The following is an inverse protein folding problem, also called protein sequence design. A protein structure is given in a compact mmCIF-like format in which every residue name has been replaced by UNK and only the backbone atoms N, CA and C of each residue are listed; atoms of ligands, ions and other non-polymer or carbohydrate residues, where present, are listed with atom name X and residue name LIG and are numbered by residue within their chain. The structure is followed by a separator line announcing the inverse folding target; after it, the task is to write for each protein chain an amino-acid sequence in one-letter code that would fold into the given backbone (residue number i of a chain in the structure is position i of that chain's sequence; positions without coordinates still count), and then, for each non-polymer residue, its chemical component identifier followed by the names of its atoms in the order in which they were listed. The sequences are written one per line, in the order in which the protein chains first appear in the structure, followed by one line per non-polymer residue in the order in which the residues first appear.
data_IF_195030857898
#
_entry.id   IF_195030857898
#
_cell.length_a   1.000
_cell.length_b   1.000
_cell.length_c   1.000
_cell.angle_alpha   90.00
_cell.angle_beta   90.00
_cell.angle_gamma   90.00
#
_symmetry.space_group_name_H-M   'P 1'
#
loop_
_entity.id
_entity.type
_entity.pdbx_description
1 polymer ?
#
# COMPACT_ATOMS: atom_id res chain seq x y z
N UNK A 1 9.37 -88.86 49.38
CA UNK A 1 9.57 -88.96 48.15
C UNK A 1 9.38 -88.53 47.03
N UNK A 2 10.13 -88.06 46.15
CA UNK A 2 10.31 -86.82 44.66
C UNK A 2 10.62 -85.67 45.09
N UNK A 3 11.83 -85.35 44.64
CA UNK A 3 12.52 -83.52 44.32
C UNK A 3 11.75 -83.74 42.72
N UNK A 4 11.28 -82.40 42.72
CA UNK A 4 11.28 -81.84 41.14
C UNK A 4 12.30 -80.65 41.04
N UNK A 5 12.88 -80.02 40.43
CA UNK A 5 14.76 -79.36 40.19
C UNK A 5 13.44 -78.29 39.83
N UNK A 6 14.41 -77.13 39.93
CA UNK A 6 14.01 -75.50 39.82
C UNK A 6 14.06 -75.14 38.29
N UNK A 7 13.65 -74.25 37.73
CA UNK A 7 14.11 -73.64 36.50
C UNK A 7 13.98 -72.00 37.12
N UNK A 8 15.32 -71.64 36.43
CA UNK A 8 15.68 -70.08 36.44
C UNK A 8 14.99 -69.63 35.38
N UNK A 9 13.81 -68.91 35.29
CA UNK A 9 13.51 -67.97 34.05
C UNK A 9 14.34 -66.54 33.98
N UNK A 10 14.75 -66.57 32.88
CA UNK A 10 15.56 -65.27 32.88
C UNK A 10 14.90 -64.04 31.81
N UNK A 11 15.10 -63.25 32.84
CA UNK A 11 14.66 -61.96 33.20
C UNK A 11 14.97 -60.79 31.66
N UNK A 12 14.03 -61.00 30.66
CA UNK A 12 14.93 -59.65 29.53
C UNK A 12 14.03 -58.56 29.86
N UNK A 13 15.01 -57.52 30.26
CA UNK A 13 14.51 -55.92 30.06
C UNK A 13 14.31 -55.79 29.08
N UNK A 14 13.16 -55.62 28.99
CA UNK A 14 12.97 -54.37 27.21
C UNK A 14 13.11 -53.39 27.56
N UNK A 15 14.38 -52.82 27.09
CA UNK A 15 14.14 -50.96 26.85
C UNK A 15 12.95 -50.74 26.05
N UNK A 16 12.55 -49.48 26.34
CA UNK A 16 11.15 -49.26 25.72
C UNK A 16 12.08 -48.04 24.66
N UNK A 17 12.67 -47.78 23.85
CA UNK A 17 13.10 -46.64 23.03
C UNK A 17 11.59 -45.60 22.99
N UNK A 18 11.35 -44.57 23.76
CA UNK A 18 10.31 -43.62 23.63
C UNK A 18 11.15 -42.52 22.25
N UNK A 19 10.62 -42.76 21.20
CA UNK A 19 10.92 -41.87 20.42
C UNK A 19 10.02 -41.16 20.39
N UNK A 20 10.69 -39.38 20.89
CA UNK A 20 9.62 -38.28 20.76
C UNK A 20 9.71 -37.65 19.73
N UNK A 21 8.96 -37.58 19.06
CA UNK A 21 8.34 -37.11 17.82
C UNK A 21 8.35 -35.33 17.89
N UNK A 22 9.47 -34.71 17.71
CA UNK A 22 9.03 -33.37 18.02
C UNK A 22 8.55 -32.48 16.68
N UNK A 23 6.35 -32.80 16.69
CA UNK A 23 6.42 -31.37 15.48
C UNK A 23 6.81 -30.84 16.04
N UNK A 24 7.57 -29.85 14.82
CA UNK A 24 7.39 -28.73 14.81
C UNK A 24 6.55 -28.33 14.27
N UNK A 25 6.01 -27.38 14.91
CA UNK A 25 4.75 -26.51 14.35
C UNK A 25 6.11 -25.20 13.96
N UNK A 26 6.30 -25.68 12.34
CA UNK A 26 6.24 -24.47 11.32
C UNK A 26 5.46 -23.19 11.42
N UNK A 27 5.87 -22.02 12.55
CA UNK A 27 5.17 -21.12 11.75
C UNK A 27 5.66 -20.35 10.51
N UNK A 28 4.25 -21.32 9.79
CA UNK A 28 4.51 -20.45 8.15
C UNK A 28 3.90 -19.28 8.14
N UNK A 29 4.19 -18.13 7.70
CA UNK A 29 3.44 -16.55 8.00
C UNK A 29 2.64 -16.88 6.65
N UNK A 30 0.84 -17.03 7.16
CA UNK A 30 0.32 -17.28 5.91
C UNK A 30 0.35 -16.10 5.36
N UNK A 31 0.38 -15.71 4.26
CA UNK A 31 0.28 -14.38 3.46
C UNK A 31 -1.09 -14.38 3.00
N UNK A 32 -2.23 -13.60 4.13
CA UNK A 32 -3.84 -13.97 3.93
C UNK A 32 -3.94 -13.46 2.31
N UNK A 33 -4.88 -14.31 1.45
CA UNK A 33 -5.28 -13.63 0.04
C UNK A 33 -5.60 -12.39 0.68
N UNK A 34 -5.79 -11.62 -0.46
CA UNK A 34 -6.59 -10.52 -0.18
C UNK A 34 -8.88 -10.29 -0.34
N UNK A 35 -8.80 -10.24 0.27
CA UNK A 35 -10.35 -10.24 0.65
C UNK A 35 -11.19 -9.36 -0.86
N UNK A 36 -12.31 -9.77 -0.63
CA UNK A 36 -12.99 -8.49 -2.22
C UNK A 36 -13.12 -7.28 -2.05
N UNK A 37 -12.82 -7.08 -0.64
CA UNK A 37 -13.12 -5.38 -0.20
C UNK A 37 -11.65 -5.09 -0.62
N UNK A 38 -10.89 -5.51 0.43
CA UNK A 38 -9.22 -4.86 -0.31
C UNK A 38 -9.01 -4.71 -1.87
N UNK A 39 -9.55 -5.57 -2.73
CA UNK A 39 -10.05 -6.01 -3.67
C UNK A 39 -10.15 -4.80 -4.88
N UNK A 40 -11.85 -4.21 -3.85
CA UNK A 40 -12.60 -2.70 -4.50
C UNK A 40 -12.08 -1.66 -4.48
N UNK A 41 -10.86 -2.06 -3.07
CA UNK A 41 -10.44 -0.62 -2.92
C UNK A 41 -9.04 -0.56 -3.69
N UNK A 42 -8.23 -1.73 -4.17
CA UNK A 42 -7.36 -1.25 -4.93
C UNK A 42 -7.83 -0.78 -6.42
N UNK A 43 -9.04 -1.27 -6.36
CA UNK A 43 -9.48 -1.15 -7.88
C UNK A 43 -9.86 0.65 -8.17
N UNK A 44 -10.46 1.38 -7.01
CA UNK A 44 -10.67 2.55 -6.36
C UNK A 44 -9.45 3.16 -6.71
N UNK A 45 -8.34 2.92 -6.34
CA UNK A 45 -7.21 3.44 -6.32
C UNK A 45 -6.33 3.42 -7.36
N UNK A 46 -6.34 2.43 -8.24
CA UNK A 46 -6.18 2.45 -10.12
C UNK A 46 -7.17 3.33 -10.51
N UNK A 47 -8.87 3.51 -10.12
CA UNK A 47 -9.67 4.65 -11.22
C UNK A 47 -8.89 5.59 -10.85
N UNK A 48 -8.34 5.86 -9.57
CA UNK A 48 -7.74 7.44 -9.38
C UNK A 48 -6.58 7.99 -10.13
N UNK A 49 -5.74 7.04 -10.56
CA UNK A 49 -4.57 7.20 -10.92
C UNK A 49 -4.91 7.25 -12.85
N UNK A 50 -5.43 6.38 -13.11
CA UNK A 50 -6.30 6.93 -14.83
C UNK A 50 -7.09 7.87 -14.26
N UNK A 51 -7.93 7.98 -13.92
CA UNK A 51 -8.65 9.55 -13.89
C UNK A 51 -7.90 10.52 -14.18
N UNK A 52 -7.33 10.62 -12.82
CA UNK A 52 -5.89 11.66 -13.11
C UNK A 52 -5.05 11.87 -14.47
N UNK A 53 -4.45 10.65 -14.87
CA UNK A 53 -4.22 10.92 -16.44
C UNK A 53 -4.87 11.70 -17.42
N UNK A 54 -6.07 10.92 -17.28
CA UNK A 54 -7.38 11.13 -18.26
C UNK A 54 -7.76 12.85 -18.00
N UNK A 55 -7.18 13.39 -17.13
CA UNK A 55 -7.77 14.81 -16.70
C UNK A 55 -9.80 14.35 -16.78
N UNK A 56 -9.98 13.51 -16.08
CA UNK A 56 -11.56 12.79 -15.90
C UNK A 56 -11.60 13.54 -14.60
N UNK A 57 -12.47 14.19 -14.60
CA UNK A 57 -12.86 15.31 -13.02
C UNK A 57 -14.30 14.27 -12.52
N UNK A 58 -14.75 14.00 -13.70
CA UNK A 58 -16.27 12.90 -13.69
C UNK A 58 -16.05 11.80 -12.59
N UNK A 59 -15.22 11.17 -12.79
CA UNK A 59 -14.58 10.10 -12.52
C UNK A 59 -13.52 10.48 -10.61
N UNK A 60 -13.33 11.42 -10.87
CA UNK A 60 -12.90 12.05 -9.50
C UNK A 60 -13.96 12.31 -8.43
N UNK A 61 -14.85 13.06 -9.06
CA UNK A 61 -15.85 13.22 -7.97
C UNK A 61 -16.68 11.91 -7.70
N UNK A 62 -16.82 10.85 -8.28
CA UNK A 62 -17.29 9.52 -8.06
C UNK A 62 -16.37 8.41 -7.14
N UNK A 63 -15.20 8.59 -7.17
CA UNK A 63 -14.52 7.87 -6.01
C UNK A 63 -13.93 8.93 -4.86
N UNK A 64 -13.93 10.18 -5.22
CA UNK A 64 -13.79 11.06 -3.40
C UNK A 64 -14.47 11.42 -2.99
N UNK A 65 -14.03 11.31 -1.41
CA UNK A 65 -15.69 12.30 -0.66
C UNK A 65 -15.62 13.54 -1.38
N UNK A 66 -16.72 14.20 -1.54
CA UNK A 66 -16.76 15.39 -1.83
C UNK A 66 -17.58 16.83 -1.21
N UNK A 67 -17.02 16.49 0.21
CA UNK A 67 -17.63 17.55 0.84
C UNK A 67 -16.44 17.90 2.07
N UNK A 68 -16.42 18.54 3.12
CA UNK A 68 -15.49 19.23 3.95
C UNK A 68 -14.54 18.15 4.95
N UNK A 69 -15.14 17.17 4.94
CA UNK A 69 -14.23 16.07 5.64
C UNK A 69 -12.85 15.29 4.91
N UNK A 70 -13.44 15.74 3.87
CA UNK A 70 -11.37 15.38 2.98
C UNK A 70 -10.69 15.93 3.45
N UNK A 71 -9.43 15.47 3.75
CA UNK A 71 -8.09 15.91 3.93
C UNK A 71 -7.14 15.81 2.91
N UNK A 72 -6.38 15.99 2.79
CA UNK A 72 -5.33 15.64 1.15
C UNK A 72 -3.80 16.79 1.81
N UNK A 73 -2.83 15.62 2.15
CA UNK A 73 -1.74 16.22 2.64
C UNK A 73 -0.50 15.52 1.23
N UNK A 74 -0.01 16.69 0.63
CA UNK A 74 1.07 16.18 -0.63
C UNK A 74 1.97 17.27 -0.64
N UNK A 75 3.07 16.75 -0.45
CA UNK A 75 4.87 17.42 -0.44
C UNK A 75 4.89 18.77 0.61
N UNK A 76 4.12 18.51 1.44
CA UNK A 76 3.93 19.57 2.40
C UNK A 76 2.60 20.81 2.40
N UNK A 77 2.02 20.82 1.43
CA UNK A 77 0.78 21.38 1.22
C UNK A 77 -0.72 20.67 1.77
N UNK A 78 -1.46 20.92 2.46
CA UNK A 78 -2.63 20.96 2.94
C UNK A 78 -4.16 21.14 2.77
N UNK A 79 -4.75 20.45 2.48
CA UNK A 79 -6.38 20.74 1.57
C UNK A 79 -6.97 20.44 2.75
N UNK A 80 -7.93 21.00 2.83
CA UNK A 80 -9.31 20.49 3.47
C UNK A 80 -10.23 20.58 3.05
N UNK A 81 -11.27 19.93 2.23
CA UNK A 81 -12.29 19.58 1.40
C UNK A 81 -12.39 19.69 0.49
N UNK A 82 -13.33 18.75 -0.41
CA UNK A 82 -13.15 18.68 -1.92
C UNK A 82 -12.97 19.88 -2.70
N UNK A 83 -14.06 20.93 -2.43
CA UNK A 83 -13.80 22.16 -3.04
C UNK A 83 -12.69 22.91 -3.18
N UNK A 84 -11.98 23.12 -2.08
CA UNK A 84 -10.79 23.87 -1.65
C UNK A 84 -9.39 22.76 -2.80
N UNK A 85 -9.44 21.50 -2.46
CA UNK A 85 -8.75 20.31 -2.99
C UNK A 85 -8.72 20.43 -4.90
N UNK A 86 -9.96 20.10 -5.00
CA UNK A 86 -10.51 20.41 -6.71
C UNK A 86 -10.00 21.77 -6.98
N UNK A 87 -10.76 22.47 -6.76
CA UNK A 87 -10.62 23.81 -7.46
C UNK A 87 -8.86 24.80 -7.04
N UNK A 88 -8.51 24.81 -6.39
CA UNK A 88 -7.25 25.40 -5.82
C UNK A 88 -5.72 24.58 -6.29
N UNK A 89 -5.83 22.99 -6.24
CA UNK A 89 -5.14 22.09 -6.45
C UNK A 89 -5.12 21.07 -7.71
N UNK A 90 -6.11 20.20 -7.42
CA UNK A 90 -6.26 19.24 -8.72
C UNK A 90 -6.72 19.56 -9.78
N UNK A 91 -7.64 20.68 -9.83
CA UNK A 91 -8.00 21.31 -11.73
C UNK A 91 -7.36 21.97 -11.76
N UNK A 92 -6.54 23.04 -11.91
CA UNK A 92 -5.16 23.48 -12.17
C UNK A 92 -3.64 22.69 -12.69
N UNK A 93 -3.70 21.57 -11.68
CA UNK A 93 -2.40 20.69 -12.33
C UNK A 93 -2.82 19.58 -13.03
N UNK A 94 -4.20 18.98 -12.91
CA UNK A 94 -4.25 18.20 -14.38
C UNK A 94 -4.66 19.01 -15.58
N UNK A 95 -4.84 20.39 -15.55
CA UNK A 95 -4.93 21.23 -16.64
C UNK A 95 -3.52 21.42 -17.19
N UNK A 96 -2.83 21.78 -16.43
CA UNK A 96 -1.31 22.16 -16.30
C UNK A 96 -0.53 20.90 -17.17
N UNK A 97 -0.83 19.86 -17.03
CA UNK A 97 0.17 18.47 -17.25
C UNK A 97 -0.51 18.13 -18.56
N UNK A 98 0.21 17.37 -19.28
CA UNK A 98 0.19 16.85 -20.58
C UNK A 98 0.66 15.61 -20.50
N UNK A 99 0.26 15.13 -21.49
CA UNK A 99 0.99 13.23 -21.76
C UNK A 99 1.30 12.64 -20.70
N UNK A 100 0.15 12.79 -19.63
CA UNK A 100 0.55 12.74 -18.00
C UNK A 100 0.51 11.26 -18.00
N UNK A 101 1.15 9.96 -17.27
CA UNK A 101 1.06 9.11 -16.54
C UNK A 101 1.48 9.23 -15.31
N UNK A 102 0.50 7.94 -14.69
CA UNK A 102 0.47 8.48 -13.42
C UNK A 102 0.08 6.55 -12.86
N UNK A 103 1.07 6.14 -12.04
CA UNK A 103 0.77 4.42 -11.79
C UNK A 103 0.96 4.41 -10.38
N UNK A 104 0.51 3.59 -9.68
CA UNK A 104 0.74 2.94 -8.42
C UNK A 104 1.22 1.31 -8.63
N UNK A 105 2.00 1.05 -8.16
CA UNK A 105 2.46 0.04 -7.70
C UNK A 105 2.92 -0.14 -5.82
N UNK A 106 3.06 -1.99 -5.79
CA UNK A 106 3.23 -2.30 -4.41
C UNK A 106 1.81 -2.05 -3.39
N UNK A 107 0.29 -1.81 -3.93
CA UNK A 107 -0.98 -1.46 -3.72
C UNK A 107 -0.88 -2.68 -2.02
N UNK A 108 -0.99 -2.07 -0.49
CA UNK A 108 -1.30 -2.79 0.20
C UNK A 108 -2.12 -2.04 0.80
N UNK A 109 -3.77 -2.83 0.42
CA UNK A 109 -4.83 -2.95 1.80
C UNK A 109 -5.22 -3.63 2.61
N UNK A 110 -6.06 -2.75 3.11
CA UNK A 110 -6.69 -3.20 4.44
C UNK A 110 -7.88 -3.23 4.77
N UNK A 111 -8.87 -3.50 4.98
CA UNK A 111 -10.40 -2.96 4.90
C UNK A 111 -11.17 -3.98 6.28
N UNK A 112 -11.91 -3.58 7.36
CA UNK A 112 -12.48 -3.55 8.09
C UNK A 112 -13.94 -3.09 8.07
N UNK A 113 -14.71 -3.39 8.17
CA UNK A 113 -16.42 -2.74 8.46
C UNK A 113 -16.40 -1.66 7.13
N UNK A 114 -16.62 -0.49 7.68
CA UNK A 114 -17.18 0.45 6.73
C UNK A 114 -15.35 1.41 6.40
N UNK A 115 -14.44 1.18 6.93
CA UNK A 115 -13.06 1.54 6.43
C UNK A 115 -11.88 0.97 6.15
N UNK A 116 -11.03 1.40 5.45
CA UNK A 116 -10.07 0.79 4.67
C UNK A 116 -9.31 1.85 4.91
N UNK A 117 -7.55 1.05 4.80
CA UNK A 117 -6.83 2.22 4.35
C UNK A 117 -6.16 1.50 3.30
N UNK A 118 -4.85 2.00 2.76
CA UNK A 118 -4.17 1.47 1.17
C UNK A 118 -2.41 2.36 1.49
N UNK A 119 -1.36 1.57 1.60
CA UNK A 119 -0.26 2.00 0.90
C UNK A 119 0.42 1.63 -0.38
N UNK A 120 0.88 2.54 -1.00
CA UNK A 120 1.60 2.36 -2.47
C UNK A 120 2.78 3.28 -2.54
N UNK A 121 3.24 2.59 -3.74
CA UNK A 121 4.70 3.45 -4.36
C UNK A 121 3.61 4.59 -5.62
N UNK A 122 3.76 5.52 -6.35
CA UNK A 122 3.39 5.77 -7.13
C UNK A 122 4.71 6.28 -8.13
N UNK A 123 4.71 6.45 -9.18
CA UNK A 123 5.17 7.01 -10.45
C UNK A 123 4.32 7.32 -11.24
N UNK A 124 4.82 9.27 -11.29
CA UNK A 124 4.13 10.17 -12.42
C UNK A 124 4.82 10.74 -13.45
N UNK A 125 5.06 10.81 -14.54
CA UNK A 125 5.41 11.86 -15.41
C UNK A 125 4.30 11.97 -16.71
N UNK A 126 5.01 13.27 -17.12
CA UNK A 126 4.56 14.14 -18.40
C UNK A 126 5.25 15.05 -18.62
N UNK A 127 4.15 16.40 -18.73
CA UNK A 127 5.02 16.99 -19.76
C UNK A 127 4.33 18.55 -18.47
N UNK A 128 4.50 19.50 -18.12
CA UNK A 128 4.20 20.82 -17.70
C UNK A 128 5.15 21.82 -17.88
N UNK A 129 4.67 22.94 -18.62
CA UNK A 129 5.50 24.00 -18.81
C UNK A 129 6.70 24.16 -20.30
N UNK A 130 5.82 22.60 -20.88
CA UNK A 130 6.73 22.29 -22.01
C UNK A 130 8.15 21.73 -21.82
N UNK A 131 7.96 21.45 -20.43
CA UNK A 131 9.64 20.55 -19.82
C UNK A 131 8.87 19.10 -19.59
N UNK A 132 9.84 18.45 -19.62
CA UNK A 132 9.04 17.10 -19.10
C UNK A 132 9.65 16.93 -18.23
N UNK A 133 9.05 16.00 -17.00
CA UNK A 133 9.21 15.93 -15.48
C UNK A 133 8.89 14.16 -15.09
N UNK A 134 9.37 14.11 -14.38
CA UNK A 134 9.41 12.44 -13.98
C UNK A 134 9.13 12.50 -12.46
N UNK A 135 8.36 11.70 -11.64
CA UNK A 135 9.16 11.62 -9.56
C UNK A 135 8.06 10.50 -9.86
N UNK A 136 8.64 10.15 -8.80
CA UNK A 136 8.31 8.83 -7.79
C UNK A 136 8.09 9.29 -6.16
N UNK A 137 7.33 8.22 -5.72
CA UNK A 137 7.33 8.67 -3.90
C UNK A 137 6.22 7.44 -3.41
N UNK A 138 5.80 7.98 -1.94
CA UNK A 138 4.77 6.53 -1.46
C UNK A 138 3.77 7.51 -1.24
N UNK A 139 2.66 6.86 -1.17
CA UNK A 139 1.24 7.85 -1.11
C UNK A 139 0.48 6.37 0.11
N UNK A 140 -0.28 7.11 1.23
CA UNK A 140 -1.30 6.66 1.64
C UNK A 140 -2.59 7.01 1.68
N UNK A 141 -3.74 6.41 1.33
CA UNK A 141 -5.05 7.10 1.22
C UNK A 141 -6.10 6.11 2.30
N UNK A 142 -6.51 6.61 2.94
CA UNK A 142 -8.09 5.95 4.21
C UNK A 142 -9.26 5.93 2.98
N UNK A 143 -9.91 5.40 2.88
CA UNK A 143 -11.08 5.08 2.12
C UNK A 143 -12.25 4.90 3.08
N UNK A 144 -13.56 5.27 3.13
CA UNK A 144 -14.99 4.72 3.45
C UNK A 144 -15.80 4.23 2.99
N UNK A 145 -16.87 3.49 2.70
CA UNK A 145 -17.29 2.80 2.01
C UNK A 145 -18.92 3.61 2.80
N UNK A 146 -19.14 4.07 1.91
CA UNK A 146 -20.57 5.32 1.87
C UNK A 146 -21.46 4.91 0.52
N UNK A 147 -22.43 4.44 0.55
CA UNK A 147 -23.66 3.86 0.03
C UNK A 147 -23.15 2.35 -0.94
N UNK A 148 -22.49 1.64 -0.10
CA UNK A 148 -21.68 0.93 -0.62
C UNK A 148 -20.74 0.74 -1.42
N UNK A 149 -19.99 2.00 -1.63
CA UNK A 149 -19.56 2.36 -2.53
C UNK A 149 -18.07 2.99 -1.55
N UNK A 150 -16.60 2.45 -1.95
CA UNK A 150 -15.51 2.69 -1.49
C UNK A 150 -15.34 4.37 -1.97
N UNK A 151 -15.13 5.47 -1.48
CA UNK A 151 -14.42 6.82 -1.35
C UNK A 151 -13.41 6.80 -0.68
N UNK A 152 -12.24 8.15 -1.41
CA UNK A 152 -11.02 8.10 -0.87
C UNK A 152 -11.73 9.67 -0.16
N UNK A 153 -11.18 9.24 1.29
CA UNK A 153 -11.30 10.32 2.28
C UNK A 153 -10.45 11.02 3.48
N UNK A 154 -8.97 10.68 2.73
CA UNK A 154 -7.80 10.91 2.93
C UNK A 154 -7.15 10.37 2.30
N UNK A 155 -5.57 11.49 1.82
CA UNK A 155 -5.00 11.48 0.82
C UNK A 155 -3.65 11.47 1.60
N UNK A 156 -2.40 11.07 1.57
CA UNK A 156 -1.20 11.52 1.66
C UNK A 156 -0.07 11.35 0.91
N UNK A 157 0.42 12.01 0.07
CA UNK A 157 1.49 11.57 -0.66
C UNK A 157 2.97 12.39 -0.32
N UNK A 158 3.72 11.69 -0.95
CA UNK A 158 5.83 12.35 -0.38
C UNK A 158 6.47 11.92 -1.17
N UNK A 159 7.04 12.43 -2.17
CA UNK A 159 8.49 12.26 -2.71
C UNK A 159 9.67 12.98 -1.92
N UNK A 160 10.49 12.20 -2.65
CA UNK A 160 12.21 12.32 -2.67
C UNK A 160 12.46 13.96 -2.44
N UNK A 161 13.11 14.45 -1.80
CA UNK A 161 13.50 16.05 -1.96
C UNK A 161 14.44 15.71 -3.27
N UNK A 162 14.31 17.11 -3.80
CA UNK A 162 15.16 16.82 -5.19
C UNK A 162 16.60 17.50 -4.33
N UNK A 163 17.50 16.87 -4.39
CA UNK A 163 19.15 17.29 -4.12
C UNK A 163 19.29 18.16 -5.12
N UNK A 164 19.97 19.81 -4.30
CA UNK A 164 20.07 20.76 -5.06
C UNK A 164 21.54 19.88 -5.76
N UNK A 165 21.51 20.38 -7.40
CA UNK A 165 22.93 19.79 -8.14
C UNK A 165 24.13 20.06 -8.18
N UNK A 166 25.06 19.45 -7.35
CA UNK A 166 26.62 20.26 -6.92
C UNK A 166 26.77 21.53 -7.45
N UNK A 167 27.08 22.75 -6.80
CA UNK A 167 27.00 24.21 -7.91
C UNK A 167 28.77 23.70 -8.05
N UNK A 168 28.66 23.95 -9.62
CA UNK A 168 30.09 23.73 -10.22
C UNK A 168 31.12 24.56 -9.05
N UNK A 169 32.15 23.94 -9.10
CA UNK A 169 33.24 24.25 -8.69
C UNK A 169 34.01 25.87 -8.93
N UNK A 170 33.93 26.67 -8.07
CA UNK A 170 34.24 27.84 -8.66
C UNK A 170 35.86 27.59 -9.43
N UNK A 171 36.03 27.46 -10.44
CA UNK A 171 37.49 27.58 -10.88
C UNK A 171 38.04 29.07 -10.94
N UNK A 172 39.22 29.13 -9.30
CA UNK A 172 40.05 30.06 -9.71
C UNK A 172 41.11 30.07 -10.55
N UNK A 173 40.62 31.08 -10.98
CA UNK A 173 41.72 31.61 -12.13
C UNK A 173 42.93 32.21 -12.16
N UNK A 174 43.79 32.20 -11.63
CA UNK A 174 44.94 32.70 -11.51
C UNK A 174 45.40 33.62 -12.39
#
# INVERSE_FOLDING_TARGET
MKKIIGSKGFSVAGLVLAIAAVVGFGFHPSVSAQTNEEKAVIAVLQQNATAFAKNDMATMNKIWVTNETLTIFESGHANYGWTDYRDNHLAPEMKEMKNTKYEFSDIKAKASGRMAYATMKYTISGDSDGKHFDSAGLATAVLEKLGGKWRIVHWHSSAPRRQPSPTPARVKTN
#
